data_IF_335917264105
#
_entry.id   IF_335917264105
#
_cell.length_a   1.000
_cell.length_b   1.000
_cell.length_c   1.000
_cell.angle_alpha   90.00
_cell.angle_beta   90.00
_cell.angle_gamma   90.00
#
_symmetry.space_group_name_H-M   'P 1'
#
loop_
_entity.id
_entity.type
_entity.pdbx_description
1 polymer ?
#
# COMPACT_ATOMS: atom_id res chain seq x y z
N UNK A 1 9.16 -71.71 6.00
CA UNK A 1 8.20 -70.71 5.84
C UNK A 1 8.83 -69.49 5.41
N UNK A 2 7.67 -68.66 4.95
CA UNK A 2 8.05 -67.09 4.39
C UNK A 2 6.89 -66.44 4.79
N UNK A 3 7.33 -65.65 5.57
CA UNK A 3 6.41 -64.50 6.43
C UNK A 3 6.58 -63.56 5.49
N UNK A 4 5.81 -63.04 4.97
CA UNK A 4 5.58 -61.74 3.73
C UNK A 4 4.84 -60.70 4.96
N UNK A 5 5.10 -59.51 5.25
CA UNK A 5 4.74 -58.89 6.28
C UNK A 5 4.16 -57.88 4.97
N UNK A 6 2.89 -57.78 4.69
CA UNK A 6 2.48 -56.28 4.01
C UNK A 6 1.49 -55.31 4.94
N UNK A 7 2.39 -54.42 4.89
CA UNK A 7 1.82 -53.36 5.56
C UNK A 7 1.13 -52.07 4.96
N UNK A 8 -0.22 -51.31 5.53
CA UNK A 8 -0.67 -50.54 5.25
C UNK A 8 -0.12 -49.38 4.96
N UNK A 9 -0.10 -49.11 3.84
CA UNK A 9 -0.18 -47.02 4.01
C UNK A 9 -1.10 -46.20 4.41
N UNK A 10 -1.01 -45.94 5.44
CA UNK A 10 -2.62 -45.29 5.56
C UNK A 10 -1.98 -43.77 5.29
N UNK A 11 -2.69 -43.43 3.69
CA UNK A 11 -2.99 -41.83 3.87
C UNK A 11 -3.23 -40.98 4.51
N UNK A 12 -2.28 -39.97 5.32
CA UNK A 12 -2.93 -39.06 6.05
C UNK A 12 -3.26 -37.86 4.81
N UNK A 13 -4.11 -37.73 4.77
CA UNK A 13 -5.09 -36.98 3.81
C UNK A 13 -4.87 -35.33 4.88
N UNK A 14 -4.32 -34.51 4.54
CA UNK A 14 -4.10 -33.13 5.50
C UNK A 14 -5.49 -32.38 4.92
N UNK A 15 -6.57 -32.36 6.18
CA UNK A 15 -7.59 -31.77 5.33
C UNK A 15 -7.17 -30.13 5.71
N UNK A 16 -7.22 -29.41 4.83
CA UNK A 16 -6.66 -28.02 5.01
C UNK A 16 -7.94 -27.41 5.16
N UNK A 17 -8.11 -26.74 6.09
CA UNK A 17 -9.17 -26.46 6.89
C UNK A 17 -9.38 -24.78 5.93
N UNK A 18 -10.45 -24.67 4.95
CA UNK A 18 -10.63 -23.28 4.95
C UNK A 18 -11.31 -22.44 5.76
N UNK A 19 -10.38 -21.51 5.98
CA UNK A 19 -10.67 -20.23 7.10
C UNK A 19 -11.88 -19.44 6.56
N UNK A 20 -12.76 -18.57 6.49
CA UNK A 20 -13.67 -18.19 6.01
C UNK A 20 -12.74 -16.73 6.48
N UNK A 21 -12.58 -15.98 5.20
CA UNK A 21 -12.23 -14.40 5.68
C UNK A 21 -13.49 -13.60 5.26
N UNK A 22 -13.92 -13.15 7.02
CA UNK A 22 -14.48 -12.14 7.35
C UNK A 22 -14.06 -11.10 7.50
N UNK A 23 -13.31 -10.26 6.06
CA UNK A 23 -12.79 -9.08 5.58
C UNK A 23 -14.12 -8.22 6.01
N UNK A 24 -13.49 -7.26 7.40
CA UNK A 24 -14.42 -5.86 7.33
C UNK A 24 -14.37 -4.52 7.04
N UNK A 25 -15.44 -4.58 6.46
CA UNK A 25 -15.47 -2.81 5.41
C UNK A 25 -14.74 -2.33 6.21
N UNK A 26 -13.78 -1.59 4.85
CA UNK A 26 -12.86 -0.28 5.67
C UNK A 26 -13.77 1.04 4.92
N UNK A 27 -14.33 1.34 5.94
CA UNK A 27 -14.70 2.69 5.66
C UNK A 27 -13.86 3.72 5.89
N UNK A 28 -13.38 4.69 5.02
CA UNK A 28 -12.44 5.68 4.97
C UNK A 28 -13.57 7.19 4.48
N UNK A 29 -13.91 7.73 5.60
CA UNK A 29 -14.45 8.93 5.97
C UNK A 29 -13.95 10.03 4.48
N UNK A 30 -14.25 10.25 3.33
CA UNK A 30 -13.77 11.36 2.58
C UNK A 30 -13.85 12.76 2.64
N UNK A 31 -13.27 14.04 3.28
CA UNK A 31 -13.41 15.20 3.19
C UNK A 31 -13.01 15.82 1.96
N UNK A 32 -12.95 16.72 1.64
CA UNK A 32 -12.46 18.25 0.92
C UNK A 32 -11.89 19.34 0.71
N UNK A 33 -10.53 19.71 0.95
CA UNK A 33 -10.41 21.08 1.46
C UNK A 33 -10.73 21.79 0.27
N UNK A 34 -9.99 23.42 0.81
CA UNK A 34 -10.30 24.53 -0.23
C UNK A 34 -10.59 24.28 -1.95
N UNK A 35 -10.02 23.46 -2.35
CA UNK A 35 -9.71 23.51 -3.63
C UNK A 35 -10.28 22.27 -4.03
N UNK A 36 -11.31 21.46 -3.32
CA UNK A 36 -12.14 20.28 -3.30
C UNK A 36 -11.34 19.49 -3.93
N UNK A 37 -10.31 19.19 -3.44
CA UNK A 37 -9.16 17.84 -3.19
C UNK A 37 -9.78 16.75 -2.60
N UNK A 38 -10.12 15.69 -2.65
CA UNK A 38 -10.59 14.55 -2.10
C UNK A 38 -9.54 14.33 -0.92
N UNK A 39 -9.54 14.24 0.16
CA UNK A 39 -8.55 14.04 1.40
C UNK A 39 -9.46 13.24 2.85
N UNK A 40 -8.42 12.11 2.67
CA UNK A 40 -8.43 10.91 3.33
C UNK A 40 -7.74 10.78 4.83
N UNK A 41 -8.36 10.91 6.11
CA UNK A 41 -7.62 10.46 7.22
C UNK A 41 -7.56 9.00 7.44
N UNK A 42 -5.85 8.73 7.66
CA UNK A 42 -5.46 7.43 7.65
C UNK A 42 -4.32 7.38 9.26
N UNK A 43 -4.99 6.59 10.15
CA UNK A 43 -3.91 6.49 11.20
C UNK A 43 -2.35 5.25 10.36
N UNK A 44 -1.52 5.61 10.22
CA UNK A 44 -0.16 5.23 9.83
C UNK A 44 0.66 4.85 10.74
N UNK A 45 0.93 3.22 11.55
CA UNK A 45 1.48 3.20 12.71
C UNK A 45 1.38 3.96 14.19
N UNK A 46 -0.08 4.25 14.04
CA UNK A 46 -0.63 4.93 15.48
C UNK A 46 -0.57 6.26 15.49
N UNK A 47 -0.32 6.98 13.81
CA UNK A 47 -0.57 8.17 13.78
C UNK A 47 -1.60 8.88 13.06
N UNK A 48 -2.00 9.41 12.88
CA UNK A 48 -2.83 10.36 11.79
C UNK A 48 -2.33 11.08 10.84
N UNK A 49 -2.66 10.71 9.57
CA UNK A 49 -2.01 11.80 8.54
C UNK A 49 -3.28 11.95 7.72
N UNK A 50 -3.50 13.42 7.03
CA UNK A 50 -4.07 13.55 6.19
C UNK A 50 -3.32 13.70 4.69
N UNK A 51 -4.23 12.51 3.78
CA UNK A 51 -3.41 12.02 2.70
C UNK A 51 -4.85 12.79 1.36
N UNK A 52 -4.04 13.10 0.18
CA UNK A 52 -4.96 12.88 -0.72
C UNK A 52 -5.74 11.83 -1.47
N UNK A 53 -6.87 11.56 -1.27
CA UNK A 53 -6.50 10.37 -2.47
C UNK A 53 -6.77 10.41 -3.36
N UNK A 54 -5.84 10.12 -4.38
CA UNK A 54 -5.39 10.06 -5.73
C UNK A 54 -5.94 8.61 -6.89
N UNK A 55 -7.09 8.25 -7.23
CA UNK A 55 -7.64 7.77 -7.89
C UNK A 55 -6.69 7.28 -9.17
N UNK A 56 -6.24 8.73 -9.81
CA UNK A 56 -5.20 8.78 -11.27
C UNK A 56 -3.95 8.14 -10.88
N UNK A 57 -3.38 7.26 -9.88
CA UNK A 57 -2.21 6.93 -9.98
C UNK A 57 -1.93 5.18 -9.97
N UNK A 58 -1.01 4.39 -10.55
CA UNK A 58 -0.73 3.33 -10.69
C UNK A 58 0.03 2.53 -9.13
N UNK A 59 0.44 3.90 -8.64
CA UNK A 59 1.44 2.86 -7.28
C UNK A 59 -0.05 3.40 -6.06
N UNK A 60 0.17 2.70 -4.84
CA UNK A 60 -0.61 2.36 -3.72
C UNK A 60 -0.21 3.61 -2.62
N UNK A 61 1.12 4.19 -2.66
CA UNK A 61 1.11 5.17 -2.18
C UNK A 61 2.15 6.16 -2.49
N UNK A 62 1.98 7.38 -2.45
CA UNK A 62 3.03 8.53 -2.63
C UNK A 62 3.30 9.32 -1.29
N UNK A 63 4.65 9.09 -0.47
CA UNK A 63 5.03 9.11 0.62
C UNK A 63 6.15 9.81 0.63
N UNK A 64 6.06 11.18 1.17
CA UNK A 64 7.82 12.04 1.62
C UNK A 64 8.70 11.43 2.25
N UNK A 65 9.58 11.54 1.94
CA UNK A 65 10.71 11.07 2.64
C UNK A 65 11.14 10.77 4.33
N UNK A 66 10.35 12.27 5.14
CA UNK A 66 10.40 12.35 5.89
C UNK A 66 9.42 11.17 7.20
N UNK A 67 8.31 10.73 5.78
CA UNK A 67 7.43 9.92 6.69
C UNK A 67 7.95 8.46 6.21
N UNK A 68 8.08 8.23 5.64
CA UNK A 68 9.43 6.84 5.32
C UNK A 68 10.25 6.19 5.72
N UNK A 69 11.21 7.35 6.19
CA UNK A 69 12.40 7.21 7.25
C UNK A 69 11.81 6.78 9.06
N UNK A 70 10.06 7.01 9.25
CA UNK A 70 9.57 6.41 9.95
C UNK A 70 8.77 5.62 10.14
N UNK A 71 8.23 5.29 9.28
CA UNK A 71 7.81 3.50 8.48
C UNK A 71 8.38 2.58 9.36
N UNK A 72 8.44 1.36 9.94
CA UNK A 72 8.84 -0.14 9.89
C UNK A 72 8.91 -0.38 8.97
N UNK A 73 10.20 -1.85 8.40
CA UNK A 73 9.71 -2.19 7.30
C UNK A 73 9.89 -1.51 6.38
N UNK A 74 9.87 -0.06 5.51
CA UNK A 74 10.26 0.28 4.53
C UNK A 74 11.48 0.03 3.62
N UNK A 75 11.56 -0.53 2.76
CA UNK A 75 12.60 -1.00 1.48
C UNK A 75 12.39 0.23 0.19
N UNK A 76 13.61 0.74 -0.24
CA UNK A 76 13.75 1.02 -1.56
C UNK A 76 13.76 -0.02 -2.50
N UNK A 77 13.13 -0.08 -3.28
CA UNK A 77 13.49 -1.56 -4.60
C UNK A 77 15.13 -1.43 -5.56
N UNK A 78 15.67 -0.11 -5.69
CA UNK A 78 16.29 0.42 -6.36
C UNK A 78 15.98 0.53 -7.53
N UNK A 79 14.62 0.81 -8.25
CA UNK A 79 13.67 1.21 -8.86
C UNK A 79 13.44 2.41 -9.16
N UNK A 80 13.13 3.29 -10.14
CA UNK A 80 13.03 4.49 -10.68
C UNK A 80 11.58 4.43 -11.02
N UNK A 81 10.38 5.16 -10.99
CA UNK A 81 9.28 5.39 -11.49
C UNK A 81 9.64 7.11 -12.09
N UNK A 82 9.30 6.86 -13.42
CA UNK A 82 9.24 8.20 -14.03
C UNK A 82 8.04 8.98 -14.64
N UNK A 83 8.23 9.95 -14.28
CA UNK A 83 6.89 10.75 -14.43
C UNK A 83 6.67 12.02 -15.49
N UNK A 84 5.89 12.87 -16.27
CA UNK A 84 6.20 14.07 -16.34
C UNK A 84 4.88 14.97 -16.25
N UNK A 85 5.29 16.55 -15.32
CA UNK A 85 3.51 17.04 -15.31
C UNK A 85 3.46 17.80 -16.54
N UNK A 86 2.28 18.61 -16.49
CA UNK A 86 1.53 19.33 -17.17
C UNK A 86 2.85 19.81 -18.48
N UNK A 87 3.33 20.36 -17.76
CA UNK A 87 4.38 21.71 -18.36
C UNK A 87 5.70 20.49 -19.45
N UNK A 88 5.66 18.98 -19.24
CA UNK A 88 6.30 18.40 -19.62
C UNK A 88 7.67 17.98 -18.73
N UNK A 89 7.95 18.28 -17.79
CA UNK A 89 9.37 18.09 -16.64
C UNK A 89 9.26 16.95 -16.17
N UNK A 90 10.63 16.07 -16.46
CA UNK A 90 10.39 14.68 -16.27
C UNK A 90 11.14 14.48 -14.85
N UNK A 91 10.35 13.84 -14.10
CA UNK A 91 10.88 13.30 -12.49
C UNK A 91 11.25 12.03 -12.69
N UNK A 92 11.64 11.54 -11.73
CA UNK A 92 12.09 10.40 -11.46
C UNK A 92 12.04 10.14 -9.73
N UNK A 93 10.74 9.15 -9.48
CA UNK A 93 10.95 9.22 -8.10
C UNK A 93 11.06 7.55 -7.52
N UNK A 94 11.58 7.44 -6.62
CA UNK A 94 12.36 5.99 -5.99
C UNK A 94 11.25 4.94 -5.57
N UNK A 95 11.30 3.79 -6.13
CA UNK A 95 9.95 2.98 -5.71
C UNK A 95 10.45 2.43 -4.33
N UNK A 96 9.31 1.70 -3.25
CA UNK A 96 9.49 1.47 -1.92
C UNK A 96 8.32 0.69 -1.72
N UNK A 97 8.87 -0.43 -0.90
CA UNK A 97 7.78 -1.47 -0.43
C UNK A 97 7.97 -1.51 1.21
N UNK A 98 6.43 -1.61 1.50
CA UNK A 98 6.31 -1.89 3.01
C UNK A 98 5.93 -3.32 3.16
N UNK A 99 6.36 -3.73 3.99
CA UNK A 99 6.06 -5.15 4.45
C UNK A 99 5.35 -5.54 5.01
N UNK A 100 4.95 -4.84 6.02
CA UNK A 100 3.52 -4.66 6.78
C UNK A 100 3.36 -3.03 7.22
N UNK A 101 2.06 -2.27 6.96
CA UNK A 101 1.14 -1.80 7.39
C UNK A 101 -0.04 -1.77 8.02
N UNK A 102 -0.05 -0.95 9.35
CA UNK A 102 -1.34 -0.90 9.52
C UNK A 102 -1.83 0.51 9.41
N UNK A 103 -3.24 0.12 8.78
CA UNK A 103 -4.30 1.26 8.77
C UNK A 103 -5.73 1.11 8.92
N UNK A 104 -5.83 2.36 9.99
CA UNK A 104 -7.11 1.81 10.32
C UNK A 104 -7.52 0.84 10.96
N UNK A 105 -6.53 0.20 12.35
CA UNK A 105 -6.65 -1.50 12.60
C UNK A 105 -6.38 -2.10 11.95
N UNK A 106 -6.34 -2.06 10.44
CA UNK A 106 -6.22 -3.51 9.87
C UNK A 106 -4.61 -3.20 8.96
N UNK A 107 -4.37 -4.77 9.01
CA UNK A 107 -3.17 -4.55 8.46
C UNK A 107 -2.89 -4.89 7.34
N UNK A 108 -2.11 -4.43 6.35
CA UNK A 108 -2.09 -4.23 4.66
C UNK A 108 -0.32 -5.25 4.71
N UNK A 109 -0.06 -5.72 3.76
CA UNK A 109 1.25 -6.48 3.24
C UNK A 109 1.54 -6.14 2.09
N UNK A 110 2.61 -6.10 1.71
CA UNK A 110 3.39 -5.75 0.43
C UNK A 110 3.14 -4.74 -0.32
N UNK A 111 3.09 -3.52 0.50
CA UNK A 111 2.48 -2.23 -0.54
C UNK A 111 3.85 -1.57 -1.08
N UNK A 112 3.46 -1.70 -2.40
CA UNK A 112 4.14 -0.38 -3.01
C UNK A 112 3.74 0.79 -3.23
N UNK A 113 5.03 1.48 -3.20
CA UNK A 113 4.56 2.89 -2.95
C UNK A 113 5.94 3.51 -4.12
N UNK A 114 5.96 5.15 -4.44
CA UNK A 114 7.21 6.18 -4.46
C UNK A 114 7.25 7.05 -3.80
N UNK A 115 8.23 7.87 -3.98
CA UNK A 115 8.76 8.94 -3.08
C UNK A 115 7.66 10.11 -3.33
N UNK A 116 7.03 10.53 -2.83
CA UNK A 116 6.62 11.71 -3.37
C UNK A 116 7.60 13.07 -3.66
N UNK A 117 7.75 13.36 -4.65
CA UNK A 117 8.18 14.93 -4.57
C UNK A 117 7.23 15.58 -5.57
N UNK A 118 7.76 16.88 -4.46
CA UNK A 118 6.68 17.96 -5.59
C UNK A 118 6.74 18.53 -6.80
N UNK A 119 5.50 18.42 -7.49
CA UNK A 119 5.51 18.74 -8.95
C UNK A 119 5.36 20.17 -9.16
N UNK A 120 6.29 21.03 -9.91
CA UNK A 120 6.68 22.43 -10.70
C UNK A 120 6.26 23.01 -9.46
N UNK A 121 6.05 24.61 -9.92
CA UNK A 121 5.89 25.99 -9.13
C UNK A 121 4.79 26.48 -8.56
N UNK A 122 3.43 25.17 -8.65
CA UNK A 122 2.18 25.35 -8.65
C UNK A 122 1.63 24.38 -7.45
N UNK A 123 2.76 23.45 -6.65
CA UNK A 123 2.96 22.82 -5.67
C UNK A 123 3.63 23.24 -4.51
N UNK A 124 3.73 24.65 -4.49
CA UNK A 124 4.80 25.36 -3.68
C UNK A 124 3.82 25.40 -2.65
N UNK A 125 3.16 25.28 -1.85
CA UNK A 125 1.91 25.16 -0.65
C UNK A 125 1.53 23.96 0.29
N UNK A 126 1.52 22.92 -0.55
CA UNK A 126 0.65 22.07 0.12
C UNK A 126 1.43 20.48 0.00
N UNK A 127 2.58 19.96 1.19
CA UNK A 127 3.08 19.20 1.69
C UNK A 127 1.99 18.21 1.85
N UNK A 128 1.10 17.35 0.90
CA UNK A 128 0.09 16.52 1.50
C UNK A 128 0.62 15.11 0.89
N UNK A 129 0.86 14.22 1.35
CA UNK A 129 0.70 12.57 1.44
C UNK A 129 -0.47 12.42 -0.02
N UNK A 130 -0.25 11.56 -0.62
CA UNK A 130 -1.38 10.38 -1.10
C UNK A 130 -1.40 9.20 -0.90
N UNK A 131 -2.65 8.78 -1.02
CA UNK A 131 -3.12 7.34 -1.21
C UNK A 131 -4.15 7.13 -2.01
N UNK A 132 -3.77 5.71 -2.65
CA UNK A 132 -4.62 5.22 -3.80
C UNK A 132 -5.71 4.18 -3.30
N UNK A 133 -6.89 4.26 -3.50
CA UNK A 133 -7.77 2.94 -3.01
C UNK A 133 -7.74 2.20 -4.78
N UNK A 134 -6.70 1.02 -4.34
CA UNK A 134 -6.82 -0.06 -5.83
C UNK A 134 -8.77 -0.07 -6.02
N UNK A 135 -9.04 0.09 -7.02
CA UNK A 135 -10.31 -0.62 -7.92
C UNK A 135 -9.59 -1.87 -8.29
N UNK A 136 -10.34 -2.68 -7.26
CA UNK A 136 -10.22 -4.48 -7.91
C UNK A 136 -10.45 -4.50 -9.17
N UNK A 137 -9.81 -4.74 -10.00
CA UNK A 137 -10.36 -5.57 -11.49
C UNK A 137 -11.01 -6.61 -11.57
N UNK A 138 -12.21 -6.33 -11.48
CA UNK A 138 -13.60 -7.35 -11.49
C UNK A 138 -13.14 -7.91 -12.51
#
# INVERSE_FOLDING_TARGET
MKFSIVLPIIGLGAAFAVVPSNAADLVLPITFDQRSTPMVSLEIDGMSYELRLDTGSEEGLHLRRDLLDRIEGVRFTGEMQRSSDMAGNVQENARFVIDELSVGGRIFRDIRGVEFSPWGATSVGDGHHSFVVPLDDT
#
